data_IF_709489916308
#
_entry.id   IF_709489916308
#
_cell.length_a   1.000
_cell.length_b   1.000
_cell.length_c   1.000
_cell.angle_alpha   90.00
_cell.angle_beta   90.00
_cell.angle_gamma   90.00
#
_symmetry.space_group_name_H-M   'P 1'
#
loop_
_entity.id
_entity.type
_entity.pdbx_description
1 polymer ?
#
# COMPACT_ATOMS: atom_id res chain seq x y z
N UNK A 1 -25.06 6.35 -14.24
CA UNK A 1 -23.50 5.15 -14.61
C UNK A 1 -22.43 5.93 -13.71
N UNK A 2 -21.93 5.01 -12.44
CA UNK A 2 -21.07 6.26 -12.16
C UNK A 2 -19.57 5.48 -12.51
N UNK A 3 -18.77 5.86 -13.34
CA UNK A 3 -17.32 5.43 -13.97
C UNK A 3 -16.06 5.77 -12.82
N UNK A 4 -15.61 4.56 -12.69
CA UNK A 4 -14.26 4.32 -11.80
C UNK A 4 -13.61 3.97 -12.06
N UNK A 5 -12.11 3.42 -11.87
CA UNK A 5 -11.11 2.51 -12.67
C UNK A 5 -9.74 2.52 -11.77
N UNK A 6 -8.46 1.89 -12.28
CA UNK A 6 -7.34 1.83 -11.53
C UNK A 6 -6.33 2.29 -12.74
N UNK A 7 -5.45 3.47 -12.12
CA UNK A 7 -4.69 3.54 -13.01
C UNK A 7 -3.09 2.90 -12.39
N UNK A 8 -2.24 2.14 -13.41
CA UNK A 8 -0.96 1.44 -13.21
C UNK A 8 -0.35 1.25 -14.71
N UNK A 9 0.75 0.96 -14.70
CA UNK A 9 1.33 -0.45 -15.28
C UNK A 9 2.64 -1.41 -14.91
N UNK A 10 2.33 -2.42 -14.96
CA UNK A 10 1.44 -3.27 -15.46
C UNK A 10 0.01 -3.63 -14.46
N UNK A 11 -1.22 -3.60 -15.33
CA UNK A 11 -2.33 -3.95 -13.96
C UNK A 11 -3.11 -4.76 -14.11
N UNK A 12 -2.36 -5.92 -15.03
CA UNK A 12 -3.45 -6.99 -15.55
C UNK A 12 -4.03 -7.72 -14.55
N UNK A 13 -3.23 -7.91 -13.35
CA UNK A 13 -3.52 -9.19 -12.20
C UNK A 13 -3.83 -8.51 -11.10
N UNK A 14 -4.60 -6.72 -10.72
CA UNK A 14 -5.22 -6.49 -9.85
C UNK A 14 -6.52 -6.99 -9.80
N UNK A 15 -6.66 -7.46 -8.30
CA UNK A 15 -8.23 -7.64 -7.69
C UNK A 15 -9.15 -6.76 -8.07
N UNK A 16 -8.41 -5.16 -7.67
CA UNK A 16 -9.55 -4.14 -7.58
C UNK A 16 -10.96 -4.23 -8.35
N UNK A 17 -10.54 -4.47 -9.94
CA UNK A 17 -11.97 -4.48 -10.54
C UNK A 17 -12.80 -5.64 -10.15
N UNK A 18 -12.32 -7.08 -10.01
CA UNK A 18 -13.75 -7.62 -9.35
C UNK A 18 -14.45 -7.19 -8.17
N UNK A 19 -13.72 -6.94 -6.80
CA UNK A 19 -13.97 -6.44 -5.43
C UNK A 19 -14.83 -4.76 -5.81
N UNK A 20 -14.64 -3.94 -6.59
CA UNK A 20 -15.49 -2.92 -6.92
C UNK A 20 -16.48 -3.40 -7.30
N UNK A 21 -16.66 -3.78 -8.72
CA UNK A 21 -17.79 -4.56 -9.66
C UNK A 21 -18.94 -5.40 -8.61
N UNK A 22 -17.89 -6.16 -7.73
CA UNK A 22 -19.24 -6.78 -6.69
C UNK A 22 -19.62 -5.72 -5.70
N UNK A 23 -18.79 -4.74 -5.37
CA UNK A 23 -19.56 -3.67 -4.45
C UNK A 23 -20.59 -2.79 -5.17
N UNK A 24 -20.50 -2.60 -6.45
CA UNK A 24 -21.53 -1.94 -6.98
C UNK A 24 -23.14 -2.58 -7.68
N UNK A 25 -22.86 -3.93 -7.85
CA UNK A 25 -23.70 -4.96 -7.37
C UNK A 25 -24.41 -4.80 -6.55
N UNK A 26 -23.60 -5.31 -5.20
CA UNK A 26 -24.71 -5.47 -3.98
C UNK A 26 -25.34 -3.85 -3.47
N UNK A 27 -24.90 -2.73 -3.78
CA UNK A 27 -25.24 -1.62 -3.23
C UNK A 27 -26.72 -1.03 -4.20
N UNK A 28 -26.43 -1.72 -5.36
CA UNK A 28 -27.40 -1.60 -6.57
C UNK A 28 -27.33 -0.18 -7.45
N UNK A 29 -26.23 -0.10 -7.51
CA UNK A 29 -25.28 1.75 -7.72
C UNK A 29 -25.04 1.08 -9.46
N UNK A 30 -25.62 1.56 -10.40
CA UNK A 30 -25.13 1.40 -11.76
C UNK A 30 -24.09 2.12 -11.79
N UNK A 31 -23.06 1.27 -11.94
CA UNK A 31 -21.31 1.11 -11.98
C UNK A 31 -20.46 0.49 -12.50
N UNK A 32 -19.05 1.07 -12.97
CA UNK A 32 -18.53 0.23 -13.49
C UNK A 32 -16.90 0.67 -12.92
N UNK A 33 -15.98 -0.20 -12.45
CA UNK A 33 -14.52 -0.09 -12.56
C UNK A 33 -13.77 -1.06 -12.95
N UNK A 34 -13.03 -0.20 -13.75
CA UNK A 34 -12.02 -0.84 -14.88
C UNK A 34 -10.59 -0.62 -14.77
N UNK A 35 -9.75 -1.47 -15.15
CA UNK A 35 -8.34 -1.07 -15.59
C UNK A 35 -8.01 0.10 -16.29
N UNK A 36 -7.18 1.06 -16.11
CA UNK A 36 -6.66 1.29 -16.74
C UNK A 36 -5.11 1.90 -17.01
N UNK A 37 -4.82 0.90 -18.03
CA UNK A 37 -3.56 0.96 -18.12
C UNK A 37 -2.40 1.51 -18.77
N UNK A 38 -1.75 2.46 -18.06
CA UNK A 38 -1.16 3.73 -18.54
C UNK A 38 0.05 3.83 -18.25
N UNK A 39 0.98 3.85 -19.52
CA UNK A 39 1.87 3.75 -19.81
C UNK A 39 2.91 4.72 -18.66
N UNK A 40 4.10 5.08 -18.32
CA UNK A 40 4.47 6.43 -17.29
C UNK A 40 4.62 7.17 -18.00
N UNK A 41 5.11 7.60 -19.48
CA UNK A 41 5.15 8.60 -19.92
C UNK A 41 4.08 9.58 -20.49
N UNK A 42 2.53 8.91 -20.18
CA UNK A 42 1.20 9.30 -20.45
C UNK A 42 0.42 9.93 -19.04
N UNK A 43 1.12 10.02 -17.42
CA UNK A 43 0.27 9.91 -16.58
C UNK A 43 -0.45 10.94 -16.72
N UNK A 44 -0.04 11.77 -16.84
CA UNK A 44 -0.76 13.75 -17.38
C UNK A 44 -2.38 13.34 -18.33
N UNK A 45 -1.88 13.13 -19.38
CA UNK A 45 -2.70 13.05 -20.31
C UNK A 45 -4.10 11.54 -19.72
N UNK A 46 -3.88 10.43 -18.73
CA UNK A 46 -4.64 9.75 -18.20
C UNK A 46 -5.15 10.69 -17.03
N UNK A 47 -4.66 11.05 -16.11
CA UNK A 47 -5.30 12.24 -15.26
C UNK A 47 -6.67 13.24 -15.48
N UNK A 48 -5.79 13.94 -16.52
CA UNK A 48 -6.83 14.76 -17.86
C UNK A 48 -8.08 14.37 -18.33
N UNK A 49 -8.07 12.97 -18.66
CA UNK A 49 -8.92 12.01 -19.33
C UNK A 49 -10.18 11.56 -18.34
N UNK A 50 -9.54 12.01 -16.72
CA UNK A 50 -10.56 11.17 -15.84
C UNK A 50 -11.77 12.16 -16.12
N UNK A 51 -11.31 13.47 -16.18
CA UNK A 51 -12.34 14.61 -16.18
C UNK A 51 -13.08 14.58 -17.54
N UNK A 52 -12.73 14.70 -18.53
CA UNK A 52 -12.85 14.60 -20.06
C UNK A 52 -14.40 13.57 -20.46
N UNK A 53 -13.47 12.72 -19.71
CA UNK A 53 -14.75 11.54 -20.03
C UNK A 53 -15.89 10.69 -18.80
N UNK A 54 -15.91 11.85 -18.21
CA UNK A 54 -16.80 11.99 -17.04
C UNK A 54 -16.90 10.68 -15.74
N UNK A 55 -15.67 10.57 -15.51
CA UNK A 55 -14.82 9.53 -14.47
C UNK A 55 -15.61 10.11 -12.86
N UNK A 56 -15.94 9.26 -12.24
CA UNK A 56 -16.00 9.85 -10.75
C UNK A 56 -14.67 9.69 -9.88
N UNK A 57 -13.90 9.04 -10.38
CA UNK A 57 -12.31 8.88 -9.86
C UNK A 57 -11.39 7.72 -10.18
N UNK A 58 -10.44 7.28 -10.00
CA UNK A 58 -9.53 6.30 -9.71
C UNK A 58 -8.64 5.86 -8.80
N UNK A 59 -8.58 4.67 -8.62
CA UNK A 59 -7.35 4.41 -7.88
C UNK A 59 -6.11 4.55 -8.76
N UNK A 60 -5.10 4.84 -7.95
CA UNK A 60 -3.49 4.86 -8.68
C UNK A 60 -2.70 3.61 -8.03
N UNK A 61 -2.02 2.93 -8.65
CA UNK A 61 -0.74 2.10 -8.46
C UNK A 61 -0.11 2.66 -8.72
N UNK A 62 1.41 0.89 -9.02
CA UNK A 62 2.66 1.26 -9.30
C UNK A 62 2.36 1.29 -11.03
N UNK A 63 3.21 2.33 -11.43
CA UNK A 63 4.53 3.10 -10.91
C UNK A 63 3.94 4.72 -10.54
N UNK A 64 2.58 4.90 -10.52
CA UNK A 64 2.27 6.66 -10.56
C UNK A 64 1.84 6.76 -9.53
N UNK A 65 1.79 6.84 -8.13
CA UNK A 65 1.30 6.81 -7.38
C UNK A 65 2.25 8.06 -6.86
N UNK A 66 3.59 8.66 -7.06
CA UNK A 66 4.08 9.63 -6.68
C UNK A 66 3.88 10.86 -8.11
N UNK A 67 3.64 10.14 -9.74
CA UNK A 67 3.46 10.84 -10.72
C UNK A 67 2.31 11.49 -10.96
N UNK A 68 1.03 11.23 -10.41
CA UNK A 68 -0.17 11.90 -10.55
C UNK A 68 0.45 13.08 -9.66
N UNK A 69 1.16 13.47 -8.79
CA UNK A 69 0.67 14.74 -7.49
C UNK A 69 0.57 15.86 -8.67
N UNK A 70 1.37 15.88 -9.87
CA UNK A 70 1.59 17.49 -10.45
C UNK A 70 -0.23 17.75 -11.29
N UNK A 71 -0.23 16.63 -11.31
CA UNK A 71 -1.87 16.76 -12.26
C UNK A 71 -3.05 17.30 -11.59
N UNK A 72 -2.85 16.93 -10.21
CA UNK A 72 -4.11 17.21 -9.22
C UNK A 72 -3.97 18.46 -8.48
N UNK A 73 -5.39 19.28 -8.07
CA UNK A 73 -5.36 20.96 -8.27
C UNK A 73 -5.53 20.61 -6.53
N UNK A 74 -6.02 19.20 -5.74
CA UNK A 74 -5.74 19.71 -4.54
C UNK A 74 -5.30 18.06 -3.77
N UNK A 75 -4.72 18.15 -2.23
CA UNK A 75 -4.44 16.69 -2.05
C UNK A 75 -4.76 16.98 -0.58
N UNK A 76 -5.24 15.54 -0.18
CA UNK A 76 -5.15 15.64 1.46
C UNK A 76 -4.03 15.84 2.11
N UNK A 77 -4.14 16.54 3.44
CA UNK A 77 -2.93 16.03 4.18
C UNK A 77 -2.32 14.85 4.48
N UNK A 78 -2.91 13.58 4.56
CA UNK A 78 -2.40 12.26 4.45
C UNK A 78 -1.63 12.31 3.09
N UNK A 79 -2.26 12.48 1.92
CA UNK A 79 -1.45 12.26 0.59
C UNK A 79 0.08 13.51 0.18
N UNK A 80 -0.08 14.82 0.91
CA UNK A 80 0.97 15.36 0.99
C UNK A 80 2.10 15.10 2.41
N UNK A 81 1.78 14.56 3.24
CA UNK A 81 2.52 13.87 4.35
C UNK A 81 3.06 12.57 3.77
N UNK A 82 2.49 11.83 3.11
CA UNK A 82 2.91 10.58 2.28
C UNK A 82 3.55 10.55 1.34
N UNK A 83 3.78 12.13 0.56
CA UNK A 83 4.20 11.91 -0.74
C UNK A 83 3.85 10.89 -2.00
N UNK A 84 2.79 10.62 -1.65
CA UNK A 84 1.92 9.59 -2.71
C UNK A 84 0.50 9.71 -2.67
N UNK A 85 -0.43 9.84 -3.48
CA UNK A 85 -1.57 9.37 -3.37
C UNK A 85 -1.89 7.89 -4.41
N UNK A 86 -3.10 7.00 -4.08
CA UNK A 86 -3.29 6.02 -4.43
C UNK A 86 -5.19 6.22 -4.84
N UNK A 87 -5.55 7.43 -4.61
CA UNK A 87 -7.29 7.32 -4.88
C UNK A 87 -7.02 9.12 -5.44
N UNK A 88 -7.92 9.13 -6.68
CA UNK A 88 -8.35 10.72 -6.85
C UNK A 88 -9.78 10.52 -6.86
N UNK A 89 -10.00 11.67 -6.69
CA UNK A 89 -11.95 12.21 -6.87
C UNK A 89 -11.92 12.88 -8.30
N UNK A 90 -12.55 13.15 -8.65
CA UNK A 90 -13.40 13.93 -9.78
C UNK A 90 -14.39 14.81 -8.95
N UNK A 91 -14.53 16.02 -8.43
CA UNK A 91 -15.38 16.34 -7.91
C UNK A 91 -16.55 17.23 -8.61
N UNK A 92 -17.54 17.76 -8.18
CA UNK A 92 -18.45 18.16 -8.83
C UNK A 92 -18.48 19.65 -9.71
N UNK A 93 -17.09 20.13 -9.49
CA UNK A 93 -16.87 21.35 -10.15
C UNK A 93 -15.38 20.83 -11.07
N UNK A 94 -15.58 19.78 -11.67
CA UNK A 94 -14.33 19.03 -12.30
C UNK A 94 -13.27 19.44 -11.91
N UNK A 95 -12.66 19.85 -10.64
CA UNK A 95 -10.98 19.94 -9.63
C UNK A 95 -11.21 18.22 -9.47
N UNK A 96 -9.61 17.67 -9.42
CA UNK A 96 -9.26 16.48 -9.31
C UNK A 96 -8.60 16.63 -7.59
N UNK A 97 -9.27 15.91 -6.77
CA UNK A 97 -8.39 15.92 -5.18
C UNK A 97 -7.91 14.35 -5.23
N UNK A 98 -6.62 14.59 -4.24
CA UNK A 98 -5.80 13.36 -4.58
C UNK A 98 -5.59 12.92 -2.74
N UNK A 99 -5.85 11.76 -2.52
CA UNK A 99 -5.98 10.79 -1.35
C UNK A 99 -4.62 10.07 -0.99
N UNK A 100 -4.73 9.63 -0.26
CA UNK A 100 -3.66 8.33 0.18
C UNK A 100 -5.03 7.26 1.23
N UNK A 101 -5.46 6.55 0.71
CA UNK A 101 -6.15 5.28 1.49
C UNK A 101 -5.68 4.63 2.09
N UNK A 102 -4.30 3.99 1.46
CA UNK A 102 -3.16 2.69 1.72
C UNK A 102 -3.18 2.98 3.20
N UNK A 103 -3.02 4.25 3.99
CA UNK A 103 -2.52 3.87 5.34
C UNK A 103 -3.27 3.81 6.31
N UNK A 104 -4.83 4.56 6.01
CA UNK A 104 -5.86 3.73 6.73
C UNK A 104 -5.97 2.38 6.62
N UNK A 105 -6.25 2.15 5.09
CA UNK A 105 -6.05 0.30 5.19
C UNK A 105 -5.38 -0.29 5.90
N UNK A 106 -4.34 -0.06 5.53
CA UNK A 106 -3.06 -1.25 6.66
C UNK A 106 -3.31 -0.98 8.04
N UNK A 107 -3.90 0.29 8.78
CA UNK A 107 -4.09 0.17 9.84
C UNK A 107 -5.03 -0.69 10.61
N UNK A 108 -6.31 -0.62 9.62
CA UNK A 108 -7.53 -1.16 9.57
C UNK A 108 -7.17 -2.48 9.57
N UNK A 109 -6.42 -3.46 8.31
CA UNK A 109 -6.24 -4.92 8.50
C UNK A 109 -5.68 -5.15 9.50
N UNK A 110 -4.70 -4.32 9.87
CA UNK A 110 -3.74 -4.97 11.16
C UNK A 110 -4.50 -5.08 12.40
N UNK A 111 -5.58 -4.03 12.56
CA UNK A 111 -6.44 -4.60 13.56
C UNK A 111 -7.81 -5.48 13.29
N UNK A 112 -7.61 -5.88 12.21
CA UNK A 112 -9.26 -6.81 11.87
C UNK A 112 -8.13 -8.32 12.32
N UNK A 113 -6.60 -8.36 12.06
CA UNK A 113 -5.85 -9.73 12.26
C UNK A 113 -5.59 -9.99 13.99
N UNK A 114 -6.35 -8.51 14.79
CA UNK A 114 -5.40 -8.92 15.59
C UNK A 114 -4.37 -8.59 16.33
N UNK A 115 -3.33 -7.74 15.16
CA UNK A 115 -1.74 -7.78 14.77
C UNK A 115 -1.89 -6.22 15.95
N UNK A 116 -1.29 -6.13 16.97
CA UNK A 116 -1.20 -4.85 18.06
C UNK A 116 -0.27 -3.99 17.64
N UNK A 117 -0.92 -2.84 17.23
CA UNK A 117 0.49 -1.57 17.01
C UNK A 117 1.06 -1.33 18.49
N UNK A 118 0.43 -1.36 19.70
CA UNK A 118 1.47 -1.00 20.84
C UNK A 118 2.12 -2.10 20.67
N UNK A 119 1.93 -3.38 20.42
CA UNK A 119 3.36 -4.10 20.49
C UNK A 119 4.67 -3.66 19.70
N UNK A 120 4.03 -3.06 18.60
CA UNK A 120 5.07 -2.56 17.58
C UNK A 120 5.36 -1.21 18.43
N UNK A 121 5.46 -0.77 18.98
CA UNK A 121 6.06 0.47 19.92
C UNK A 121 7.15 0.43 20.71
N UNK A 122 7.34 -0.98 20.83
CA UNK A 122 8.46 -1.35 21.98
C UNK A 122 9.39 -1.89 20.73
N UNK A 123 8.66 -2.66 20.10
CA UNK A 123 9.69 -4.03 19.05
C UNK A 123 10.16 -2.94 18.20
N UNK A 124 9.58 -1.81 17.52
CA UNK A 124 9.33 -1.54 16.13
C UNK A 124 9.15 -2.71 14.84
N UNK A 125 9.09 -2.13 13.67
CA UNK A 125 8.92 -2.45 12.59
C UNK A 125 10.10 -2.02 11.40
N UNK A 126 10.02 -3.08 10.37
CA UNK A 126 11.36 -3.34 9.31
C UNK A 126 10.39 -2.90 7.99
N UNK A 127 10.59 -2.00 7.73
CA UNK A 127 9.93 -1.90 5.98
C UNK A 127 11.51 -2.22 5.32
N UNK A 128 10.42 -3.28 3.95
CA UNK A 128 11.26 -4.20 2.65
C UNK A 128 10.81 -2.93 1.71
N UNK A 129 11.44 -1.77 1.04
CA UNK A 129 11.20 -0.76 -0.32
C UNK A 129 10.74 0.48 0.31
N UNK A 130 10.99 0.85 -0.31
CA UNK A 130 10.94 2.68 -0.46
C UNK A 130 9.40 2.98 -1.47
N UNK A 131 8.82 2.90 -2.06
CA UNK A 131 7.73 3.32 -3.47
C UNK A 131 6.62 3.59 -2.22
N UNK A 132 5.65 3.79 -3.34
CA UNK A 132 4.84 4.77 -2.91
C UNK A 132 3.42 3.79 -1.84
N UNK A 133 3.57 2.19 -1.61
CA UNK A 133 3.72 1.84 -0.49
C UNK A 133 3.86 2.15 0.68
N UNK A 134 5.10 1.78 0.46
CA UNK A 134 6.16 1.88 1.84
C UNK A 134 6.04 3.25 2.30
N UNK A 135 5.85 4.28 2.05
CA UNK A 135 5.82 5.75 2.01
C UNK A 135 4.26 5.50 3.11
N UNK A 136 3.37 5.19 2.54
CA UNK A 136 1.85 4.78 3.51
C UNK A 136 2.35 4.29 4.75
N UNK A 137 2.84 2.78 4.16
CA UNK A 137 3.18 2.12 5.97
C UNK A 137 3.71 2.91 7.01
N UNK A 138 4.89 3.45 6.10
CA UNK A 138 6.20 4.25 7.28
C UNK A 138 5.36 5.26 7.77
N UNK A 139 4.27 6.33 7.16
CA UNK A 139 3.31 7.05 7.74
C UNK A 139 2.41 6.61 8.91
N UNK A 140 1.72 5.38 8.26
CA UNK A 140 0.88 4.80 9.62
C UNK A 140 1.29 5.08 10.44
N UNK A 141 2.62 3.63 10.52
CA UNK A 141 3.65 3.32 11.53
C UNK A 141 3.92 4.56 12.35
N UNK A 142 4.30 5.88 11.69
CA UNK A 142 5.33 6.82 12.19
C UNK A 142 3.78 7.66 13.25
N UNK A 143 3.15 7.89 12.78
CA UNK A 143 1.61 8.40 13.18
C UNK A 143 1.32 8.05 14.38
N UNK A 144 1.45 6.25 14.65
CA UNK A 144 1.10 5.70 15.41
C UNK A 144 2.12 5.68 16.86
N UNK A 145 3.27 5.79 16.54
CA UNK A 145 4.45 6.02 18.06
C UNK A 145 5.55 4.87 17.22
N UNK A 146 5.51 4.14 16.39
CA UNK A 146 6.12 2.84 16.13
C UNK A 146 7.22 3.45 15.52
N UNK A 147 8.56 3.08 16.20
CA UNK A 147 10.08 3.28 15.38
C UNK A 147 9.78 2.21 14.07
N UNK A 148 9.79 2.81 13.05
CA UNK A 148 10.12 2.05 12.01
C UNK A 148 12.28 2.28 10.79
N UNK A 149 12.12 1.03 10.73
CA UNK A 149 13.43 0.93 9.85
C UNK A 149 13.26 0.76 8.72
N UNK A 150 13.54 0.96 7.75
CA UNK A 150 13.61 1.00 6.20
C UNK A 150 14.75 0.38 5.41
N UNK A 151 14.68 -0.78 4.56
CA UNK A 151 15.46 -1.01 3.91
C UNK A 151 14.75 -1.27 2.53
N UNK A 152 15.45 -0.30 1.55
CA UNK A 152 15.41 -0.42 -0.06
C UNK A 152 16.52 -0.34 -1.03
N UNK A 153 16.85 -0.69 -1.99
CA UNK A 153 17.80 -0.90 -3.10
C UNK A 153 18.70 0.12 -3.61
N UNK A 154 17.60 1.10 -3.32
CA UNK A 154 17.99 2.64 -3.46
C UNK A 154 17.96 3.49 -2.78
N UNK A 155 19.23 4.03 -2.22
CA UNK A 155 19.05 4.44 -0.75
C UNK A 155 18.44 6.06 -1.08
N UNK A 156 18.69 7.14 -2.15
CA UNK A 156 17.79 8.40 -2.07
C UNK A 156 16.73 8.22 -1.99
N UNK A 157 15.48 6.81 -2.60
CA UNK A 157 14.43 6.91 -2.18
C UNK A 157 14.51 6.93 -1.07
N UNK A 158 15.00 6.35 0.37
CA UNK A 158 14.75 6.42 1.36
C UNK A 158 15.15 7.50 2.24
N UNK A 159 15.90 8.38 1.61
CA UNK A 159 16.46 9.57 2.24
C UNK A 159 15.20 10.38 2.15
N UNK A 160 14.73 10.30 0.57
CA UNK A 160 13.48 11.22 0.23
C UNK A 160 12.09 10.85 1.17
N UNK A 161 12.01 9.75 1.42
CA UNK A 161 10.94 9.23 2.37
C UNK A 161 10.96 9.51 3.62
N UNK A 162 12.09 9.46 4.56
CA UNK A 162 12.59 10.36 5.48
C UNK A 162 12.50 11.05 5.61
N UNK A 163 13.05 12.14 4.84
CA UNK A 163 13.10 13.12 4.45
C UNK A 163 11.50 14.52 4.60
N UNK A 164 10.47 13.73 3.63
CA UNK A 164 9.37 13.49 3.79
C UNK A 164 8.85 13.52 4.81
N UNK A 165 8.76 13.00 5.69
CA UNK A 165 8.31 11.75 7.01
C UNK A 165 8.86 13.03 7.99
N UNK A 166 9.77 13.53 7.76
CA UNK A 166 10.55 14.51 8.78
C UNK A 166 10.06 15.83 9.17
N UNK A 167 9.76 15.94 7.63
CA UNK A 167 9.12 17.48 7.37
C UNK A 167 7.85 17.81 8.52
N UNK A 168 6.93 16.65 8.45
CA UNK A 168 5.61 16.67 9.31
C UNK A 168 5.62 15.94 10.47
N UNK A 169 6.55 14.82 11.17
CA UNK A 169 6.31 14.66 11.88
C UNK A 169 7.57 14.97 12.79
N UNK A 170 8.44 15.83 13.33
CA UNK A 170 9.64 16.15 13.73
C UNK A 170 10.14 14.82 15.03
N UNK A 171 10.09 13.90 13.86
CA UNK A 171 10.36 12.63 14.52
C UNK A 171 11.92 12.42 14.88
N UNK A 172 12.34 12.02 16.45
CA UNK A 172 13.64 11.89 16.99
C UNK A 172 13.80 10.28 17.16
N UNK A 173 13.48 9.56 15.77
CA UNK A 173 13.41 8.41 15.47
C UNK A 173 14.76 7.94 14.75
N UNK A 174 15.45 6.90 15.00
CA UNK A 174 16.75 6.65 14.25
C UNK A 174 16.25 6.03 12.64
N UNK A 175 15.86 6.62 11.79
CA UNK A 175 15.76 6.22 10.41
C UNK A 175 17.11 6.28 10.33
N UNK A 176 17.85 5.12 10.12
CA UNK A 176 18.77 4.90 9.33
C UNK A 176 18.38 4.28 7.91
N UNK A 177 19.14 4.99 7.14
CA UNK A 177 18.77 4.55 5.63
C UNK A 177 20.38 3.68 5.54
N UNK A 178 19.67 2.23 5.10
CA UNK A 178 20.75 0.87 4.72
C UNK A 178 21.05 0.66 3.62
N UNK A 179 21.83 0.60 3.28
CA UNK A 179 22.84 -0.23 1.73
C UNK A 179 22.16 -0.51 0.88
N UNK A 180 23.07 -0.51 -0.48
CA UNK A 180 22.78 -0.53 -1.20
C UNK A 180 21.95 -1.77 -2.33
N UNK A 181 21.83 -3.09 -1.14
CA UNK A 181 20.81 -4.20 -1.55
C UNK A 181 19.74 -4.08 -1.16
N UNK A 182 18.92 -4.79 -1.35
CA UNK A 182 17.32 -5.00 -1.02
C UNK A 182 17.62 -6.26 0.60
N UNK A 183 18.64 -6.24 0.68
CA UNK A 183 19.34 -7.75 1.82
C UNK A 183 20.07 -6.51 2.89
N UNK A 184 19.31 -6.46 3.72
CA UNK A 184 19.44 -5.85 5.21
C UNK A 184 21.31 -6.41 5.66
N UNK A 185 22.24 -5.54 6.38
CA UNK A 185 23.25 -6.71 6.38
C UNK A 185 22.92 -7.57 7.70
N UNK A 186 23.17 -8.11 7.61
CA UNK A 186 22.92 -9.14 9.14
C UNK A 186 23.21 -8.67 10.01
N UNK A 187 24.55 -8.29 10.72
CA UNK A 187 24.40 -6.93 11.98
C UNK A 187 23.34 -5.91 12.17
N UNK A 188 22.84 -5.44 11.00
CA UNK A 188 21.61 -4.44 11.11
C UNK A 188 19.98 -5.03 11.77
N UNK A 189 20.27 -6.03 11.31
CA UNK A 189 18.81 -7.06 11.59
C UNK A 189 19.11 -7.88 12.99
N UNK A 190 19.60 -8.13 13.53
CA UNK A 190 19.70 -8.68 14.54
C UNK A 190 18.72 -8.61 15.50
N UNK A 191 18.37 -9.51 15.91
CA UNK A 191 17.09 -10.13 17.09
C UNK A 191 17.74 -9.32 18.37
N UNK A 192 16.80 -8.90 18.96
CA UNK A 192 15.01 -8.42 18.62
C UNK A 192 14.34 -7.73 18.36
N UNK A 193 14.62 -6.90 17.66
CA UNK A 193 14.16 -5.29 17.39
C UNK A 193 12.46 -5.05 16.83
N UNK A 194 12.99 -5.83 15.61
CA UNK A 194 11.28 -5.50 15.25
C UNK A 194 10.98 -7.20 15.24
N UNK A 195 9.46 -6.49 16.06
CA UNK A 195 8.69 -7.46 16.16
C UNK A 195 7.60 -7.59 14.27
N UNK A 196 7.74 -6.65 13.83
CA UNK A 196 6.80 -6.26 12.25
C UNK A 196 7.80 -6.46 11.67
N UNK A 197 7.56 -7.11 10.46
CA UNK A 197 8.74 -6.92 9.30
C UNK A 197 7.22 -6.92 8.01
N UNK A 198 7.77 -5.87 7.13
CA UNK A 198 6.49 -5.28 6.23
C UNK A 198 7.10 -5.44 4.76
N UNK A 199 6.94 -6.21 4.12
CA UNK A 199 6.89 -6.46 2.71
C UNK A 199 6.09 -5.14 1.80
N UNK A 200 6.67 -4.16 1.14
CA UNK A 200 6.02 -3.17 0.37
C UNK A 200 6.73 -3.08 -1.09
N UNK A 201 7.64 -4.26 -1.44
CA UNK A 201 8.18 -4.59 -2.54
C UNK A 201 7.17 -5.55 -3.35
N UNK A 202 7.64 -5.07 -4.43
CA UNK A 202 7.00 -6.26 -5.56
C UNK A 202 7.35 -7.85 -5.72
N UNK A 203 8.59 -7.98 -5.07
CA UNK A 203 9.53 -9.04 -5.39
C UNK A 203 8.62 -10.47 -4.53
N UNK A 204 8.46 -11.21 -5.47
CA UNK A 204 7.58 -12.64 -5.05
C UNK A 204 6.12 -12.34 -5.60
N UNK A 205 5.88 -11.53 -6.21
CA UNK A 205 4.68 -11.15 -6.91
C UNK A 205 4.57 -11.98 -8.12
N UNK A 206 3.65 -12.44 -8.66
CA UNK A 206 3.83 -13.29 -10.15
C UNK A 206 4.36 -12.40 -11.34
N UNK A 207 4.53 -12.80 -11.99
CA UNK A 207 5.57 -14.18 -12.75
C UNK A 207 6.59 -14.18 -11.75
N UNK A 208 7.38 -13.86 -10.80
CA UNK A 208 7.90 -14.31 -10.42
C UNK A 208 8.52 -14.55 -8.81
N UNK A 209 7.27 -15.91 -8.41
CA UNK A 209 7.41 -16.14 -7.16
C UNK A 209 8.20 -16.94 -6.50
N UNK A 210 9.18 -17.40 -6.83
CA UNK A 210 10.11 -17.81 -6.34
C UNK A 210 11.27 -16.76 -5.71
N UNK A 211 11.12 -15.89 -5.71
CA UNK A 211 11.86 -14.58 -5.04
C UNK A 211 11.66 -14.35 -3.92
N UNK A 212 12.12 -13.93 -2.91
CA UNK A 212 12.45 -13.46 -1.84
C UNK A 212 12.86 -11.99 -1.57
N UNK A 213 12.80 -10.73 -0.91
CA UNK A 213 13.36 -9.81 -0.51
C UNK A 213 14.33 -10.00 0.76
N UNK A 214 14.06 -11.16 0.78
CA UNK A 214 14.65 -11.38 2.67
C UNK A 214 15.83 -13.03 2.47
N UNK A 215 16.81 -12.11 3.52
CA UNK A 215 17.78 -13.47 3.51
C UNK A 215 17.34 -15.22 3.89
N UNK A 216 17.88 -15.67 3.07
CA UNK A 216 17.52 -17.15 3.86
C UNK A 216 18.55 -17.37 4.96
N UNK A 217 19.68 -16.53 4.90
CA UNK A 217 20.88 -16.74 5.88
C UNK A 217 19.73 -16.02 7.33
N UNK A 218 18.95 -15.58 7.61
CA UNK A 218 18.58 -14.81 8.30
C UNK A 218 16.94 -15.43 9.12
N UNK A 219 17.14 -16.49 9.32
CA UNK A 219 15.74 -16.93 10.10
C UNK A 219 14.83 -15.53 11.22
N UNK A 220 13.51 -16.12 10.93
CA UNK A 220 12.11 -15.53 11.47
C UNK A 220 12.55 -16.26 12.92
N UNK A 221 11.65 -16.01 13.60
CA UNK A 221 11.64 -16.47 15.22
C UNK A 221 10.40 -16.37 15.14
N UNK A 222 9.73 -17.31 16.48
CA UNK A 222 8.72 -17.21 17.32
C UNK A 222 8.50 -15.29 17.94
N UNK A 223 7.25 -14.80 17.63
CA UNK A 223 7.17 -13.37 18.58
C UNK A 223 7.69 -12.28 17.41
N UNK A 224 7.91 -12.78 16.11
CA UNK A 224 7.90 -11.61 15.16
C UNK A 224 6.50 -12.15 14.03
N UNK A 225 6.05 -11.46 13.25
CA UNK A 225 5.02 -10.87 12.23
C UNK A 225 5.61 -10.38 11.22
N UNK A 226 5.25 -11.41 9.81
CA UNK A 226 5.31 -10.21 8.75
C UNK A 226 4.19 -10.26 7.53
N UNK A 227 4.25 -9.25 7.79
CA UNK A 227 3.21 -8.38 6.95
C UNK A 227 3.60 -8.26 5.35
N UNK A 228 3.04 -9.06 4.60
CA UNK A 228 3.65 -9.05 3.04
C UNK A 228 2.55 -8.82 2.43
N UNK A 229 2.68 -7.19 1.45
CA UNK A 229 1.75 -6.27 0.69
C UNK A 229 1.34 -7.54 -0.29
N UNK A 230 2.25 -8.25 -0.63
CA UNK A 230 2.19 -9.32 -1.69
C UNK A 230 0.92 -10.16 -1.86
N UNK A 231 -0.12 -9.80 -2.83
CA UNK A 231 -1.09 -11.15 -2.53
C UNK A 231 -1.30 -12.17 -3.77
N UNK A 232 -0.40 -12.00 -4.49
CA UNK A 232 -0.67 -12.78 -5.64
C UNK A 232 0.65 -13.07 -6.11
N UNK A 233 1.12 -14.27 -5.84
CA UNK A 233 0.13 -15.73 -5.07
C UNK A 233 -0.22 -15.43 -3.64
N UNK A 234 -1.02 -15.69 -3.16
CA UNK A 234 -1.79 -16.08 -1.88
C UNK A 234 -0.67 -16.01 -1.04
N UNK A 235 0.42 -17.32 -1.02
CA UNK A 235 1.34 -17.10 -0.57
C UNK A 235 2.74 -17.26 -1.10
N UNK A 236 3.20 -16.31 -0.16
CA UNK A 236 4.90 -15.83 -1.30
C UNK A 236 5.72 -16.68 -0.39
N UNK A 237 7.20 -16.79 -1.38
CA UNK A 237 8.23 -17.50 -0.74
C UNK A 237 8.86 -17.07 1.00
N UNK A 238 8.64 -14.98 0.59
CA UNK A 238 8.80 -14.81 2.16
C UNK A 238 8.03 -15.15 3.12
N UNK A 239 6.70 -15.32 3.19
CA UNK A 239 5.54 -15.99 3.85
C UNK A 239 5.65 -17.48 4.53
N UNK A 240 6.56 -18.16 3.60
CA UNK A 240 6.86 -19.28 4.30
C UNK A 240 8.03 -19.44 4.50
N UNK A 241 8.88 -18.60 4.69
CA UNK A 241 10.73 -18.72 4.87
C UNK A 241 10.07 -18.16 6.45
N UNK A 242 8.77 -17.07 6.92
CA UNK A 242 8.61 -16.70 8.15
C UNK A 242 7.86 -17.61 8.91
N UNK A 243 6.95 -18.57 8.26
CA UNK A 243 6.14 -19.65 9.14
C UNK A 243 7.16 -20.78 9.31
N UNK A 244 8.18 -20.74 8.97
CA UNK A 244 9.34 -21.33 9.06
C UNK A 244 10.16 -21.45 9.88
N UNK A 245 9.78 -20.00 10.32
CA UNK A 245 11.22 -19.70 11.77
C UNK A 245 10.29 -19.41 12.84
N UNK A 246 8.71 -20.15 12.76
CA UNK A 246 7.97 -19.55 13.69
C UNK A 246 7.23 -18.34 14.15
N UNK A 247 7.28 -17.45 12.73
CA UNK A 247 6.72 -16.25 12.50
C UNK A 247 5.12 -16.52 12.63
N UNK A 248 4.19 -15.48 12.89
CA UNK A 248 2.87 -15.36 12.34
C UNK A 248 3.32 -14.59 10.66
N UNK A 249 2.28 -15.03 9.80
CA UNK A 249 2.45 -14.51 8.55
C UNK A 249 1.11 -14.06 7.62
N UNK A 250 0.70 -12.87 7.01
CA UNK A 250 -0.30 -12.47 6.10
C UNK A 250 0.36 -12.17 5.25
N UNK A 251 -0.76 -12.28 3.93
CA UNK A 251 -0.76 -11.35 2.80
C UNK A 251 -1.60 -9.89 2.69
N UNK A 252 -1.21 -8.95 1.70
CA UNK A 252 -2.00 -7.71 1.51
C UNK A 252 -3.37 -7.51 1.23
N UNK A 253 -4.05 -8.95 1.21
CA UNK A 253 -4.96 -8.85 0.32
C UNK A 253 -6.27 -7.76 1.55
N UNK A 254 -6.21 -8.32 2.64
CA UNK A 254 -6.83 -7.35 3.42
C UNK A 254 -6.81 -5.60 3.58
N UNK A 255 -5.53 -5.10 3.60
CA UNK A 255 -5.17 -3.86 3.53
C UNK A 255 -5.57 -3.37 1.71
N UNK A 256 -6.17 -4.18 0.69
CA UNK A 256 -6.40 -4.38 -0.48
C UNK A 256 -7.82 -3.84 -0.68
N UNK A 257 -8.67 -4.91 0.63
CA UNK A 257 -10.47 -4.36 0.68
C UNK A 257 -10.29 -3.06 1.65
N UNK A 258 -9.66 -2.90 2.59
CA UNK A 258 -9.89 -1.84 3.33
C UNK A 258 -9.72 -0.45 2.57
N UNK A 259 -8.59 0.07 1.97
CA UNK A 259 -8.24 1.26 1.03
C UNK A 259 -8.98 1.07 -0.11
N UNK A 260 -9.55 0.20 -0.78
CA UNK A 260 -10.48 0.09 -1.41
C UNK A 260 -11.75 0.48 -1.23
N UNK A 261 -12.16 -0.13 0.43
CA UNK A 261 -13.86 0.68 0.77
C UNK A 261 -13.71 2.30 1.19
N UNK A 262 -12.54 2.56 1.20
CA UNK A 262 -12.35 3.73 1.74
C UNK A 262 -12.07 4.98 0.56
N UNK A 263 -11.90 4.09 -1.04
CA UNK A 263 -11.83 5.12 -1.64
C UNK A 263 -13.25 4.63 -2.27
N UNK A 264 -14.14 3.89 -2.12
CA UNK A 264 -15.50 3.56 -2.52
C UNK A 264 -16.44 4.84 -1.85
N UNK A 265 -16.09 5.21 -0.39
CA UNK A 265 -16.80 5.99 0.15
C UNK A 265 -16.53 7.70 -0.50
N UNK A 266 -15.58 7.74 -0.75
CA UNK A 266 -15.03 9.12 -1.67
C UNK A 266 -16.16 9.27 -2.72
N UNK A 267 -16.17 7.95 -3.79
CA UNK A 267 -16.45 8.51 -4.75
C UNK A 267 -18.04 8.41 -5.16
N UNK A 268 -18.59 7.62 -3.94
CA UNK A 268 -20.32 6.94 -3.88
C UNK A 268 -20.65 7.54 -2.62
N UNK A 269 -20.13 8.26 -1.32
CA UNK A 269 -20.62 8.89 -0.57
C UNK A 269 -21.54 7.83 0.21
N UNK A 270 -21.39 6.75 0.46
CA UNK A 270 -21.97 5.52 1.18
C UNK A 270 -21.37 4.59 1.84
N UNK A 271 -21.44 4.04 3.02
CA UNK A 271 -20.32 3.45 3.16
C UNK A 271 -19.92 1.79 2.57
N UNK A 272 -18.88 1.34 2.38
CA UNK A 272 -18.62 0.19 1.49
C UNK A 272 -19.49 -1.17 2.15
N UNK A 273 -20.36 -1.86 1.02
CA UNK A 273 -20.17 -2.92 1.39
C UNK A 273 -19.37 -4.12 1.41
N UNK A 274 -18.55 -4.09 2.53
CA UNK A 274 -17.08 -4.70 2.80
C UNK A 274 -17.73 -6.71 2.48
N UNK A 275 -18.49 -6.92 2.77
CA UNK A 275 -18.63 -8.32 2.77
C UNK A 275 -18.81 -8.53 1.19
N UNK A 276 -19.19 -8.47 0.33
CA UNK A 276 -19.01 -8.12 -1.34
C UNK A 276 -18.08 -7.89 -1.68
N UNK A 277 -17.42 -6.56 -1.53
CA UNK A 277 -16.07 -6.31 -1.68
C UNK A 277 -14.70 -7.76 -1.63
N UNK A 278 -15.43 -8.43 -0.26
CA UNK A 278 -14.10 -9.49 0.33
C UNK A 278 -14.52 -10.66 -0.52
N UNK A 279 -15.98 -11.39 -0.94
CA UNK A 279 -16.32 -11.99 -2.05
C UNK A 279 -15.77 -11.70 -3.38
N UNK A 280 -15.74 -10.24 -3.93
CA UNK A 280 -15.22 -10.55 -5.14
C UNK A 280 -13.69 -10.30 -4.90
N UNK A 281 -13.03 -10.20 -4.08
CA UNK A 281 -11.32 -10.90 -3.89
C UNK A 281 -11.32 -12.28 -3.94
N UNK A 282 -12.42 -13.12 -4.01
CA UNK A 282 -12.04 -14.52 -3.68
C UNK A 282 -11.82 -14.87 -2.18
N UNK A 283 -12.17 -14.36 -1.49
CA UNK A 283 -11.70 -14.47 0.31
C UNK A 283 -13.22 -14.67 0.79
N UNK A 284 -13.41 -15.98 1.15
CA UNK A 284 -15.18 -16.16 1.64
C UNK A 284 -14.99 -16.50 3.28
#
# INVERSE_FOLDING_TARGET
>A
MLLTGLIGWPIGHSRSPAMHNAAFAAAGIEGVYIPLPVHPERVGEAVAGLRALGFRGANVTVPHKQAVIPYLDELSPAAVAIGAVNTIVVRKDGSLFGDNTDARGFLADLGEQGISVEDMKEGGATILGAGGSARAVAYALALSGVPVRIFARRPEQVEALVNTLNSHFSLTSDFRSLTSDLRPPISDLRPPTSVCIINCTPVGMSPHINASPWPDELPFHSGQFLYDLVYNPPETKLMRQARTGGAGASNGLGMLLHQGALAWEQWTGIPAPLAAMRRGLGDS
#
